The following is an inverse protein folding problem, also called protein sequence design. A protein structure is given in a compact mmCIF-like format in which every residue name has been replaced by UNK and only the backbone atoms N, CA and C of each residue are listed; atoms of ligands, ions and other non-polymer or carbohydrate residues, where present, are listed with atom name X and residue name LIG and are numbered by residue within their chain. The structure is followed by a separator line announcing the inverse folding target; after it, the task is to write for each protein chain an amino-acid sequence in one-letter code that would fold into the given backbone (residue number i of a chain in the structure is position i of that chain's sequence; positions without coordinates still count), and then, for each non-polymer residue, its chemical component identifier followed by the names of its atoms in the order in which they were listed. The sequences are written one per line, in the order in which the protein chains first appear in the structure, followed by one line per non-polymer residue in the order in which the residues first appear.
data_IF_022394934977
#
_entry.id   IF_022394934977
#
_cell.length_a   1.000
_cell.length_b   1.000
_cell.length_c   1.000
_cell.angle_alpha   90.00
_cell.angle_beta   90.00
_cell.angle_gamma   90.00
#
_symmetry.space_group_name_H-M   'P 1'
#
loop_
_entity.id
_entity.type
_entity.pdbx_description
1 polymer ?
#
# COMPACT_ATOMS: atom_id res chain seq x y z
N UNK A 1 9.75 -0.17 12.05
CA UNK A 1 9.99 -1.15 10.97
C UNK A 1 8.75 -1.71 11.23
N UNK A 2 7.96 -1.97 10.07
CA UNK A 2 6.46 -2.92 9.67
C UNK A 2 7.17 -4.30 9.64
N UNK A 3 6.04 -5.32 10.84
CA UNK A 3 6.16 -6.32 10.38
C UNK A 3 5.34 -7.14 9.82
N UNK A 4 4.98 -8.10 9.17
CA UNK A 4 3.23 -8.66 9.41
C UNK A 4 2.36 -9.09 10.85
N UNK A 5 1.63 -9.14 11.43
CA UNK A 5 0.76 -9.71 12.27
C UNK A 5 -0.16 -9.99 12.10
N UNK A 6 -0.82 -11.43 12.12
CA UNK A 6 -2.39 -11.55 11.27
C UNK A 6 -2.45 -11.10 10.38
N UNK A 7 -3.77 -10.32 9.96
CA UNK A 7 -4.38 -9.61 9.03
C UNK A 7 -3.97 -7.89 8.91
N UNK A 8 -2.95 -7.75 10.27
CA UNK A 8 -2.79 -6.34 10.46
C UNK A 8 -1.10 -6.52 10.35
N UNK A 9 -0.54 -5.10 10.68
CA UNK A 9 0.99 -5.07 10.63
C UNK A 9 0.84 -4.23 12.27
N UNK A 10 2.07 -4.92 12.86
CA UNK A 10 2.86 -4.15 13.87
C UNK A 10 4.24 -3.12 13.49
N UNK A 11 4.71 -2.31 14.42
CA UNK A 11 5.11 -1.89 14.44
C UNK A 11 6.54 -1.97 15.13
N UNK A 12 8.05 -2.19 14.70
CA UNK A 12 9.03 -2.48 15.97
C UNK A 12 10.33 -1.12 15.29
N UNK A 13 9.94 -0.46 16.68
CA UNK A 13 11.59 0.71 16.49
C UNK A 13 12.43 0.60 16.06
N UNK A 14 12.99 1.01 14.63
CA UNK A 14 13.78 1.17 13.58
C UNK A 14 15.47 1.70 14.07
N UNK A 15 15.14 2.44 14.97
CA UNK A 15 16.05 3.64 15.47
C UNK A 15 15.82 4.78 14.84
N UNK A 16 16.49 5.80 14.92
CA UNK A 16 16.74 6.71 14.17
C UNK A 16 17.29 7.06 12.81
N UNK A 17 16.75 7.13 12.01
CA UNK A 17 17.30 7.49 10.15
C UNK A 17 18.22 8.22 10.35
N UNK A 18 17.34 9.63 10.75
CA UNK A 18 18.56 11.09 11.00
C UNK A 18 18.49 11.41 12.37
N UNK A 19 19.87 11.88 12.97
CA UNK A 19 20.00 12.83 13.62
C UNK A 19 20.64 13.90 13.76
N UNK A 20 20.01 15.16 14.76
CA UNK A 20 21.08 16.18 13.89
C UNK A 20 21.61 16.41 15.71
N UNK A 21 22.66 17.18 15.91
CA UNK A 21 23.10 18.36 17.01
C UNK A 21 22.78 19.34 16.70
N UNK A 22 22.02 20.16 15.77
CA UNK A 22 21.68 21.24 15.45
C UNK A 22 20.17 21.80 16.03
N UNK A 23 20.06 22.09 16.94
CA UNK A 23 18.76 22.88 17.91
C UNK A 23 17.36 22.87 17.04
N UNK A 24 17.70 23.75 15.63
CA UNK A 24 16.99 24.09 14.50
C UNK A 24 16.72 22.42 13.93
N UNK A 25 17.05 21.41 14.07
CA UNK A 25 16.43 20.87 13.51
C UNK A 25 15.18 19.76 13.21
N UNK A 26 14.65 20.45 12.94
CA UNK A 26 12.61 19.99 13.35
C UNK A 26 12.16 19.15 11.57
N UNK A 27 12.54 18.09 11.49
CA UNK A 27 11.88 16.94 10.40
C UNK A 27 10.68 16.78 10.86
N UNK A 28 9.96 17.11 9.36
CA UNK A 28 8.20 17.17 9.92
C UNK A 28 7.60 16.05 8.63
N UNK A 29 8.49 15.45 7.44
CA UNK A 29 8.00 14.78 6.58
C UNK A 29 9.35 13.93 6.19
N UNK A 30 9.59 12.63 5.62
CA UNK A 30 9.98 11.94 4.89
C UNK A 30 9.49 11.00 3.58
N UNK A 31 9.93 10.78 2.94
CA UNK A 31 9.57 9.44 1.83
C UNK A 31 10.43 9.09 0.94
N UNK A 32 10.31 7.92 0.54
CA UNK A 32 11.59 7.54 -0.39
C UNK A 32 11.26 8.15 -1.92
N UNK A 33 11.94 8.92 -2.08
CA UNK A 33 12.03 9.59 -3.43
C UNK A 33 12.41 8.53 -4.94
N UNK A 34 11.97 9.42 -6.35
CA UNK A 34 12.05 8.31 -7.61
C UNK A 34 13.37 7.71 -7.83
N UNK A 35 15.08 8.39 -7.32
CA UNK A 35 16.05 8.02 -7.15
C UNK A 35 16.42 6.84 -5.70
N UNK A 36 15.03 6.01 -5.23
CA UNK A 36 15.27 5.56 -3.78
C UNK A 36 15.92 5.61 -2.91
N UNK A 37 16.33 6.79 -2.59
CA UNK A 37 17.16 7.20 -1.77
C UNK A 37 15.84 8.38 -0.52
N UNK A 38 15.92 8.12 0.94
CA UNK A 38 15.08 8.77 1.51
C UNK A 38 15.24 10.42 1.89
N UNK A 39 13.67 11.14 1.44
CA UNK A 39 13.87 12.44 1.13
C UNK A 39 13.44 13.08 2.27
N UNK A 40 13.93 14.03 3.41
CA UNK A 40 13.30 14.52 4.58
C UNK A 40 13.29 16.43 4.12
N UNK A 41 11.73 16.34 4.39
CA UNK A 41 11.92 18.05 4.68
C UNK A 41 11.26 18.30 6.19
N UNK A 42 12.60 19.36 6.69
CA UNK A 42 12.85 19.87 7.63
C UNK A 42 12.49 21.31 7.78
N UNK A 43 11.61 21.24 8.60
CA UNK A 43 11.08 22.83 8.80
C UNK A 43 12.11 24.00 9.10
N UNK A 44 13.01 23.36 9.69
CA UNK A 44 14.49 24.28 10.52
C UNK A 44 13.81 25.17 11.37
N UNK A 45 12.99 24.54 12.45
CA UNK A 45 12.32 25.64 13.48
C UNK A 45 12.89 25.25 14.69
N UNK A 46 13.14 26.37 15.53
CA UNK A 46 13.63 26.03 17.04
C UNK A 46 12.21 25.48 17.85
N UNK A 47 11.44 26.59 17.85
CA UNK A 47 10.38 26.21 18.27
C UNK A 47 8.96 25.36 17.67
N UNK A 48 9.11 24.23 17.72
CA UNK A 48 7.70 23.06 16.57
C UNK A 48 6.39 22.99 17.92
N UNK A 49 5.85 23.69 18.99
CA UNK A 49 5.23 23.57 19.84
C UNK A 49 4.33 24.57 20.11
N UNK A 50 3.04 24.55 20.15
CA UNK A 50 2.37 25.80 19.77
C UNK A 50 1.85 26.07 22.20
N UNK A 51 2.35 24.98 22.13
CA UNK A 51 1.56 25.17 24.07
C UNK A 51 2.42 24.57 24.70
N UNK A 52 2.65 24.33 25.91
CA UNK A 52 1.70 25.78 26.70
C UNK A 52 2.93 26.76 26.48
N UNK A 53 2.65 28.18 26.91
CA UNK A 53 3.26 29.32 26.68
C UNK A 53 4.38 28.98 27.76
N UNK A 54 5.41 29.63 27.42
CA UNK A 54 6.52 30.09 28.42
C UNK A 54 6.43 30.90 29.71
N UNK A 55 6.72 30.49 30.48
CA UNK A 55 7.12 32.13 31.44
C UNK A 55 7.00 33.18 30.91
N UNK A 56 6.86 34.26 30.99
CA UNK A 56 7.40 35.54 30.04
C UNK A 56 6.76 35.85 29.14
N UNK A 57 6.34 35.14 28.08
CA UNK A 57 5.93 35.32 26.92
C UNK A 57 4.56 35.69 26.73
N UNK A 58 4.48 35.98 25.24
CA UNK A 58 2.69 36.79 25.52
C UNK A 58 1.73 35.51 24.56
N UNK A 59 1.00 35.03 24.54
CA UNK A 59 0.25 35.07 23.19
C UNK A 59 0.08 35.75 21.73
N UNK A 60 0.04 35.40 20.74
CA UNK A 60 -0.19 35.63 19.44
C UNK A 60 -1.54 35.03 18.69
N UNK A 61 -1.45 35.37 17.60
CA UNK A 61 -2.45 35.17 16.26
C UNK A 61 -2.49 33.44 16.29
N UNK A 62 -3.39 32.75 16.87
CA UNK A 62 -3.68 31.41 16.42
C UNK A 62 -2.79 30.55 17.78
N UNK A 63 -3.00 31.32 18.96
CA UNK A 63 -2.76 30.44 20.28
C UNK A 63 -1.39 30.08 20.35
N UNK A 64 0.06 30.71 19.57
CA UNK A 64 1.03 30.33 19.34
C UNK A 64 2.06 31.62 20.44
N UNK A 65 2.70 31.20 21.13
CA UNK A 65 3.19 32.23 21.90
C UNK A 65 4.48 33.05 20.95
N UNK A 66 4.39 33.89 20.53
CA UNK A 66 5.11 35.38 20.01
C UNK A 66 7.16 35.23 20.72
N UNK A 67 7.63 34.69 19.80
CA UNK A 67 9.14 34.76 19.95
C UNK A 67 9.83 35.05 18.46
N UNK A 68 10.95 35.65 18.20
CA UNK A 68 11.84 35.83 17.02
C UNK A 68 12.72 34.31 16.65
N UNK A 69 12.56 33.67 17.86
CA UNK A 69 12.86 31.49 17.70
C UNK A 69 11.98 30.93 16.39
N UNK A 70 11.13 31.49 15.95
CA UNK A 70 10.12 30.76 14.93
C UNK A 70 10.68 31.53 13.82
N UNK A 71 11.05 30.18 12.96
CA UNK A 71 11.53 30.42 11.68
C UNK A 71 10.08 29.86 10.81
N UNK A 72 10.16 31.14 9.61
CA UNK A 72 8.93 31.56 8.42
C UNK A 72 9.53 31.55 7.26
N UNK A 73 10.78 31.33 6.67
CA UNK A 73 11.38 32.19 5.81
C UNK A 73 12.54 30.75 5.01
N UNK A 74 12.75 29.95 5.86
CA UNK A 74 13.58 28.77 5.70
C UNK A 74 13.39 27.64 6.20
N UNK A 75 13.85 26.49 5.07
CA UNK A 75 13.76 24.83 5.34
C UNK A 75 14.67 24.39 4.53
N UNK A 76 14.94 22.78 5.17
CA UNK A 76 16.03 22.10 4.80
C UNK A 76 15.36 21.12 4.08
N UNK A 77 15.93 20.43 3.31
CA UNK A 77 15.58 19.05 2.43
C UNK A 77 16.87 18.58 2.14
N UNK A 78 16.91 17.30 3.01
CA UNK A 78 18.10 16.23 3.52
C UNK A 78 17.42 15.26 2.16
N UNK A 79 18.55 14.58 1.59
CA UNK A 79 18.58 13.44 0.62
C UNK A 79 19.14 12.52 1.35
N UNK A 80 19.25 11.72 1.94
CA UNK A 80 19.26 10.72 3.47
C UNK A 80 19.86 9.59 2.01
N UNK A 81 21.46 9.03 1.95
CA UNK A 81 22.06 8.25 1.03
C UNK A 81 22.66 7.42 1.69
N UNK A 82 22.60 5.85 1.41
CA UNK A 82 23.54 5.04 1.81
C UNK A 82 24.86 4.16 0.57
N UNK A 83 25.67 4.05 0.98
CA UNK A 83 26.89 4.23 0.10
C UNK A 83 26.93 5.36 -1.54
N UNK A 84 27.23 4.44 -2.49
CA UNK A 84 27.29 5.21 -3.69
C UNK A 84 25.82 5.86 -4.32
N UNK A 85 25.44 6.78 -4.45
CA UNK A 85 24.28 7.25 -4.91
C UNK A 85 23.92 7.49 -6.46
N UNK A 86 25.17 7.49 -6.66
CA UNK A 86 25.49 7.66 -7.77
C UNK A 86 25.40 5.95 -8.60
N UNK A 87 24.10 5.87 -9.45
CA UNK A 87 23.80 4.43 -10.41
C UNK A 87 22.45 4.29 -10.57
N UNK A 88 21.19 4.82 -9.65
CA UNK A 88 20.04 4.87 -10.09
C UNK A 88 20.22 5.14 -11.28
N UNK A 89 19.83 4.64 -12.36
CA UNK A 89 18.56 5.14 -13.79
C UNK A 89 17.53 4.60 -13.66
N UNK A 90 17.18 5.93 -12.86
CA UNK A 90 15.50 5.87 -13.45
C UNK A 90 14.88 5.76 -14.21
N UNK A 91 13.78 5.14 -14.58
CA UNK A 91 13.22 4.77 -15.09
C UNK A 91 12.88 6.13 -16.29
N UNK A 92 12.59 6.54 -17.36
CA UNK A 92 11.89 7.76 -18.14
C UNK A 92 10.36 6.76 -18.58
N UNK A 93 9.42 7.51 -18.15
CA UNK A 93 8.05 7.05 -18.27
C UNK A 93 7.61 8.10 -19.19
N UNK A 94 7.14 7.55 -20.72
CA UNK A 94 6.38 8.20 -21.53
C UNK A 94 5.09 7.94 -21.90
N UNK A 95 3.82 8.55 -21.76
CA UNK A 95 2.55 8.49 -21.73
C UNK A 95 1.93 7.66 -22.95
N UNK A 96 3.23 7.97 -23.93
CA UNK A 96 2.90 7.65 -25.53
C UNK A 96 3.61 5.78 -25.83
N UNK A 97 4.56 5.85 -24.94
CA UNK A 97 5.23 4.20 -25.04
C UNK A 97 4.63 3.46 -24.02
N UNK A 98 3.53 2.61 -24.31
CA UNK A 98 3.06 1.68 -23.48
C UNK A 98 4.14 0.34 -22.83
N UNK A 99 5.35 0.53 -23.19
CA UNK A 99 6.35 -0.79 -23.04
C UNK A 99 6.82 -0.37 -21.74
N UNK A 100 7.18 0.97 -22.15
CA UNK A 100 7.92 1.57 -21.31
C UNK A 100 7.29 2.13 -19.66
N UNK A 101 5.91 2.17 -19.88
CA UNK A 101 4.66 2.27 -18.54
C UNK A 101 4.63 0.53 -17.96
N UNK A 102 4.80 -0.48 -19.19
CA UNK A 102 4.21 -1.85 -18.16
C UNK A 102 5.69 -2.53 -17.50
N UNK A 103 6.39 -1.94 -18.06
CA UNK A 103 8.15 -2.39 -17.60
C UNK A 103 7.93 -1.83 -15.86
N UNK A 104 7.76 -0.78 -15.84
CA UNK A 104 7.54 0.07 -14.88
C UNK A 104 6.92 -0.30 -13.33
N UNK A 105 5.43 -1.32 -14.16
CA UNK A 105 4.25 -1.68 -12.78
C UNK A 105 5.14 -2.74 -11.70
N UNK A 106 6.48 -3.13 -12.21
CA UNK A 106 7.60 -3.97 -11.51
C UNK A 106 8.83 -3.65 -10.66
N UNK A 107 8.72 -2.16 -10.91
CA UNK A 107 9.87 -2.05 -10.51
C UNK A 107 9.81 -1.87 -9.00
N UNK A 108 11.24 -1.76 -8.40
CA UNK A 108 11.03 -1.67 -7.19
C UNK A 108 10.64 -0.46 -5.89
N UNK A 109 11.11 0.40 -6.89
CA UNK A 109 10.65 1.58 -6.23
C UNK A 109 9.07 2.22 -6.62
N UNK A 110 8.01 2.16 -5.03
CA UNK A 110 6.97 2.97 -5.11
C UNK A 110 6.20 3.42 -6.28
N UNK A 111 7.23 4.48 -6.05
CA UNK A 111 7.13 5.56 -7.08
C UNK A 111 6.59 5.51 -8.53
N UNK A 112 7.55 4.65 -9.28
CA UNK A 112 7.71 4.50 -10.40
C UNK A 112 6.59 3.47 -10.55
N UNK A 113 6.16 2.33 -9.58
CA UNK A 113 5.22 1.49 -10.23
C UNK A 113 3.58 2.41 -10.50
N UNK A 114 3.31 3.61 -9.13
CA UNK A 114 2.16 3.78 -8.93
C UNK A 114 1.90 5.29 -10.52
N UNK A 115 3.47 5.64 -10.49
CA UNK A 115 3.49 6.80 -11.71
C UNK A 115 3.08 5.84 -13.13
N UNK A 116 3.77 4.97 -13.60
CA UNK A 116 3.13 4.13 -14.70
C UNK A 116 1.68 3.28 -14.24
N UNK A 117 1.31 3.09 -13.59
CA UNK A 117 0.09 2.47 -13.21
C UNK A 117 -1.08 3.55 -13.72
N UNK A 118 -1.26 4.95 -13.22
CA UNK A 118 -1.37 5.87 -12.99
C UNK A 118 -1.72 6.67 -14.71
N UNK A 119 -0.53 7.08 -15.47
CA UNK A 119 -0.17 7.10 -16.78
C UNK A 119 -0.71 6.08 -17.71
N UNK A 120 -1.37 4.27 -17.28
CA UNK A 120 -1.55 3.99 -17.98
C UNK A 120 -2.93 3.86 -18.02
N UNK A 121 -3.49 4.27 -16.42
CA UNK A 121 -5.38 4.44 -16.49
C UNK A 121 -5.74 5.92 -16.92
N UNK A 122 -4.80 7.05 -16.40
CA UNK A 122 -4.76 8.13 -17.48
C UNK A 122 -5.12 8.54 -19.30
N UNK A 123 -4.05 7.38 -19.38
CA UNK A 123 -4.35 7.72 -21.66
C UNK A 123 -5.42 6.95 -21.74
N UNK A 124 -5.97 5.81 -21.05
CA UNK A 124 -7.38 5.20 -21.27
C UNK A 124 -7.74 4.62 -22.24
N UNK A 125 -5.94 4.13 -22.62
CA UNK A 125 -6.29 3.15 -23.88
C UNK A 125 -6.11 1.20 -23.70
N UNK A 126 -6.96 0.70 -24.06
CA UNK A 126 -7.05 -0.17 -23.85
C UNK A 126 -6.02 -1.76 -24.51
N UNK A 127 -4.84 -0.83 -25.65
CA UNK A 127 -3.73 -1.65 -26.30
C UNK A 127 -3.11 -2.67 -25.60
N UNK A 128 -3.18 -2.24 -23.99
CA UNK A 128 -2.35 -3.22 -23.36
C UNK A 128 -2.68 -4.39 -22.30
N UNK A 129 -4.23 -4.30 -23.17
CA UNK A 129 -5.06 -5.17 -21.93
C UNK A 129 -4.32 -6.55 -21.99
N UNK A 130 -3.92 -6.83 -22.93
CA UNK A 130 -3.51 -8.62 -23.27
C UNK A 130 -2.27 -8.96 -22.28
N UNK A 131 -1.22 -7.49 -22.27
CA UNK A 131 0.19 -7.99 -21.68
C UNK A 131 0.03 -7.82 -19.99
N UNK A 132 -1.43 -6.99 -19.43
CA UNK A 132 -1.65 -7.47 -18.02
C UNK A 132 -2.20 -8.04 -17.83
N UNK A 133 -2.88 -8.96 -18.56
CA UNK A 133 -3.45 -9.95 -18.04
C UNK A 133 -2.54 -10.77 -18.06
N UNK A 134 -1.42 -11.36 -19.03
CA UNK A 134 -0.62 -12.29 -19.20
C UNK A 134 0.58 -11.73 -17.80
N UNK A 135 0.89 -10.82 -17.29
CA UNK A 135 1.62 -9.98 -16.06
C UNK A 135 1.40 -10.89 -14.31
N UNK A 136 -0.16 -10.58 -15.16
CA UNK A 136 -1.17 -11.17 -13.36
C UNK A 136 -0.87 -13.13 -13.43
N UNK A 137 -1.25 -13.60 -14.70
CA UNK A 137 -0.89 -14.96 -15.13
C UNK A 137 0.23 -15.32 -14.85
N UNK A 138 1.15 -15.04 -15.49
CA UNK A 138 2.68 -15.58 -15.26
C UNK A 138 3.87 -14.81 -14.33
N UNK A 139 3.48 -14.09 -13.55
CA UNK A 139 4.60 -13.15 -12.91
C UNK A 139 4.39 -13.83 -11.38
N UNK A 140 4.73 -15.16 -10.95
CA UNK A 140 4.60 -15.67 -9.93
C UNK A 140 5.76 -15.12 -8.96
N UNK A 141 6.86 -14.87 -9.23
CA UNK A 141 7.96 -14.09 -7.98
C UNK A 141 7.67 -13.30 -7.21
N UNK A 142 7.86 -13.89 -5.79
CA UNK A 142 7.97 -13.12 -4.93
C UNK A 142 9.56 -12.15 -4.83
N UNK A 143 8.84 -11.09 -3.74
CA UNK A 143 9.60 -10.13 -3.11
C UNK A 143 9.90 -10.81 -1.71
N UNK A 144 11.02 -10.00 -0.85
CA UNK A 144 11.59 -10.23 0.13
C UNK A 144 10.32 -10.54 1.05
N UNK A 145 9.28 -9.72 0.62
CA UNK A 145 8.43 -9.65 1.53
C UNK A 145 6.99 -10.45 1.07
N UNK A 146 7.41 -11.17 0.35
CA UNK A 146 6.26 -12.01 -0.30
C UNK A 146 4.98 -11.39 -1.12
N UNK A 147 5.50 -10.62 -1.83
CA UNK A 147 4.67 -10.05 -2.64
C UNK A 147 5.07 -9.46 -4.53
N UNK A 148 4.10 -9.76 -5.07
CA UNK A 148 4.68 -9.66 -6.30
C UNK A 148 4.27 -8.15 -7.04
N UNK A 149 4.70 -7.15 -7.32
CA UNK A 149 4.44 -5.85 -7.68
C UNK A 149 3.97 -5.95 -8.51
N UNK A 150 4.26 -6.42 -10.04
CA UNK A 150 4.11 -6.84 -11.28
C UNK A 150 2.71 -6.97 -11.52
N UNK A 151 2.57 -8.49 -10.66
CA UNK A 151 1.42 -8.71 -10.87
C UNK A 151 -0.15 -7.99 -10.59
N UNK A 152 0.51 -7.63 -9.02
CA UNK A 152 -0.18 -6.70 -8.53
C UNK A 152 -0.83 -5.32 -9.23
N UNK A 153 0.10 -4.89 -9.62
CA UNK A 153 -0.23 -3.12 -10.18
C UNK A 153 -0.82 -3.50 -11.42
N UNK A 154 -0.59 -4.63 -12.46
CA UNK A 154 -1.02 -5.08 -13.13
C UNK A 154 -2.68 -5.20 -13.42
N UNK A 155 -2.81 -5.77 -12.21
CA UNK A 155 -4.47 -6.10 -12.08
C UNK A 155 -5.45 -4.60 -11.47
N UNK A 156 -4.41 -4.07 -10.76
CA UNK A 156 -5.38 -2.48 -10.34
C UNK A 156 -5.24 -1.95 -11.62
N UNK A 157 -4.13 -2.03 -12.37
CA UNK A 157 -4.57 -1.09 -14.05
C UNK A 157 -5.63 -1.49 -14.80
N UNK A 158 -5.60 -3.15 -14.72
CA UNK A 158 -6.81 -3.58 -15.33
C UNK A 158 -8.21 -3.04 -14.77
N UNK A 159 -8.30 -2.81 -13.27
CA UNK A 159 -9.18 -2.91 -13.05
C UNK A 159 -9.76 -1.25 -13.32
N UNK A 160 -8.37 -0.16 -13.00
CA UNK A 160 -8.84 1.29 -13.24
C UNK A 160 -9.07 1.33 -14.92
N UNK A 161 -8.69 0.61 -15.95
CA UNK A 161 -9.32 0.29 -17.54
C UNK A 161 -10.28 0.44 -17.35
N UNK A 162 -11.62 -0.50 -16.59
CA UNK A 162 -12.55 -0.85 -17.24
C UNK A 162 -12.80 -2.71 -17.49
N UNK A 163 -11.05 -3.42 -17.09
CA UNK A 163 -10.77 -4.35 -17.64
C UNK A 163 -10.52 -5.75 -17.07
N UNK A 164 -10.48 -5.45 -15.72
CA UNK A 164 -11.05 -6.39 -14.82
C UNK A 164 -11.89 -7.29 -15.24
N UNK A 165 -11.90 -7.72 -15.58
CA UNK A 165 -13.12 -9.21 -15.99
C UNK A 165 -13.44 -9.88 -14.91
N UNK A 166 -14.60 -10.68 -14.72
CA UNK A 166 -14.65 -11.52 -13.98
C UNK A 166 -13.58 -13.12 -13.87
N UNK A 167 -13.28 -13.32 -15.10
CA UNK A 167 -12.16 -15.04 -15.19
C UNK A 167 -10.83 -14.30 -14.85
N UNK A 168 -10.76 -13.47 -14.76
CA UNK A 168 -9.12 -12.62 -14.37
C UNK A 168 -8.97 -12.72 -13.06
N UNK A 169 -9.90 -12.03 -12.29
CA UNK A 169 -10.37 -12.06 -11.13
C UNK A 169 -10.39 -13.12 -10.37
N UNK A 170 -11.07 -14.24 -10.82
CA UNK A 170 -10.93 -15.58 -10.30
C UNK A 170 -9.77 -16.34 -10.40
N UNK A 171 -8.63 -16.39 -11.72
CA UNK A 171 -7.57 -16.58 -11.30
C UNK A 171 -6.72 -16.14 -10.85
N UNK A 172 -6.45 -14.61 -10.68
CA UNK A 172 -6.01 -13.73 -9.85
C UNK A 172 -5.87 -14.58 -8.14
N UNK A 173 -6.84 -15.43 -7.84
CA UNK A 173 -6.98 -16.22 -6.42
C UNK A 173 -6.65 -17.10 -6.15
N UNK A 174 -5.76 -18.12 -7.21
CA UNK A 174 -4.71 -18.63 -7.09
C UNK A 174 -2.92 -18.14 -7.09
N UNK A 175 -3.38 -16.87 -7.18
CA UNK A 175 -1.84 -16.15 -7.23
C UNK A 175 -0.87 -16.51 -5.89
N UNK A 176 0.27 -16.65 -5.84
CA UNK A 176 0.92 -17.24 -4.62
C UNK A 176 1.12 -15.74 -4.10
N UNK A 177 1.18 -14.61 -4.38
CA UNK A 177 1.22 -13.69 -3.51
C UNK A 177 -0.33 -13.38 -3.08
N UNK A 178 -0.09 -13.20 -1.53
CA UNK A 178 -1.80 -12.80 -0.72
C UNK A 178 -1.68 -11.34 -1.64
N UNK A 179 -1.24 -10.25 -1.95
CA UNK A 179 -1.52 -8.60 -1.96
C UNK A 179 -2.05 -8.99 -3.23
N UNK A 180 -1.93 -9.83 -3.80
CA UNK A 180 -2.84 -10.37 -5.64
C UNK A 180 -4.13 -10.92 -5.16
N UNK A 181 -4.31 -11.73 -4.44
CA UNK A 181 -5.65 -12.48 -4.10
C UNK A 181 -6.41 -11.98 -3.56
N UNK A 182 -5.89 -10.27 -2.59
CA UNK A 182 -6.48 -9.91 -1.60
C UNK A 182 -7.53 -8.50 -2.91
N UNK A 183 -6.67 -8.23 -3.55
CA UNK A 183 -6.64 -7.13 -4.26
C UNK A 183 -7.61 -8.25 -5.34
N UNK A 184 -7.68 -9.28 -5.91
CA UNK A 184 -9.15 -9.87 -6.23
C UNK A 184 -9.93 -10.14 -6.15
N UNK A 185 -10.32 -10.50 -4.70
CA UNK A 185 -11.32 -10.34 -3.76
C UNK A 185 -11.67 -8.98 -3.67
N UNK A 186 -11.01 -7.85 -3.69
CA UNK A 186 -11.57 -6.51 -3.09
C UNK A 186 -12.06 -6.08 -4.18
N UNK A 187 -11.63 -6.73 -5.40
CA UNK A 187 -12.53 -6.02 -7.29
C UNK A 187 -13.42 -6.79 -7.09
N UNK A 188 -13.61 -8.25 -6.79
CA UNK A 188 -14.52 -9.13 -7.85
C UNK A 188 -15.78 -8.00 -7.27
N UNK A 189 -17.28 -8.73 -8.45
CA UNK A 189 -18.71 -8.57 -8.31
C UNK A 189 -18.55 -9.22 -6.85
N UNK A 190 -20.10 -8.03 -6.56
CA UNK A 190 -20.56 -8.74 -5.37
C UNK A 190 -21.87 -9.39 -5.51
N UNK A 191 -21.89 -10.33 -6.52
CA UNK A 191 -22.92 -11.42 -6.94
C UNK A 191 -22.95 -12.97 -6.57
N UNK A 192 -24.36 -13.69 -6.94
CA UNK A 192 -23.91 -14.99 -6.31
C UNK A 192 -22.90 -15.77 -6.94
N UNK A 193 -22.25 -15.58 -8.20
CA UNK A 193 -21.25 -16.63 -8.70
C UNK A 193 -20.16 -16.39 -8.25
N UNK A 194 -19.67 -15.28 -7.50
CA UNK A 194 -18.09 -14.87 -6.70
C UNK A 194 -18.51 -15.12 -5.66
N UNK A 195 -19.71 -14.88 -4.72
CA UNK A 195 -20.16 -15.74 -3.53
C UNK A 195 -19.51 -17.14 -3.37
N UNK A 196 -20.59 -17.69 -4.73
CA UNK A 196 -20.14 -19.46 -4.13
C UNK A 196 -18.65 -19.42 -4.68
N UNK A 197 -18.04 -19.24 -5.14
CA UNK A 197 -16.51 -19.25 -5.84
C UNK A 197 -15.71 -18.95 -4.55
N UNK A 198 -15.80 -17.73 -3.85
CA UNK A 198 -15.30 -17.71 -2.30
C UNK A 198 -14.99 -18.70 -1.36
N UNK A 199 -16.32 -19.00 -1.12
CA UNK A 199 -16.63 -19.94 -0.29
C UNK A 199 -15.59 -21.50 -0.71
N UNK A 200 -16.54 -21.70 -1.96
CA UNK A 200 -15.56 -22.88 -2.23
C UNK A 200 -14.45 -22.95 -2.80
N UNK A 201 -13.38 -21.73 -2.92
CA UNK A 201 -12.35 -22.10 -2.53
C UNK A 201 -11.58 -21.83 -1.66
N UNK A 202 -12.83 -21.53 -0.14
CA UNK A 202 -12.26 -21.76 1.21
C UNK A 202 -11.62 -20.24 1.30
N UNK A 203 -11.46 -19.02 0.61
CA UNK A 203 -11.09 -18.25 1.06
C UNK A 203 -11.17 -17.20 2.45
N UNK A 204 -11.91 -17.29 2.96
CA UNK A 204 -12.68 -17.11 4.87
C UNK A 204 -11.41 -18.30 5.44
N UNK A 205 -10.20 -19.33 5.00
CA UNK A 205 -9.63 -19.93 5.39
C UNK A 205 -8.30 -20.45 4.97
N UNK A 206 -8.34 -18.82 4.09
CA UNK A 206 -6.87 -18.20 3.18
C UNK A 206 -5.60 -18.80 4.06
N UNK A 207 -4.51 -19.42 3.75
CA UNK A 207 -3.48 -19.09 4.41
C UNK A 207 -3.07 -17.80 5.18
N UNK A 208 -3.12 -16.89 3.95
CA UNK A 208 -3.08 -15.02 4.71
C UNK A 208 -4.50 -14.61 5.06
N UNK A 209 -3.98 -14.51 6.43
CA UNK A 209 -4.91 -13.53 7.36
C UNK A 209 -5.38 -12.15 6.57
N UNK A 210 -4.77 -11.78 5.93
CA UNK A 210 -5.25 -10.62 5.13
C UNK A 210 -6.33 -10.53 3.86
N UNK A 211 -5.76 -11.90 3.12
CA UNK A 211 -7.02 -12.48 2.31
C UNK A 211 -8.51 -13.33 3.26
N UNK A 212 -8.14 -13.73 4.18
CA UNK A 212 -9.40 -14.28 4.97
C UNK A 212 -10.28 -12.73 5.18
N UNK A 213 -9.67 -12.03 6.13
CA UNK A 213 -10.26 -10.81 6.32
C UNK A 213 -11.37 -9.86 4.86
N UNK A 214 -10.03 -9.77 3.61
CA UNK A 214 -11.05 -9.36 2.84
C UNK A 214 -12.23 -10.39 2.28
N UNK A 215 -11.97 -11.29 2.47
CA UNK A 215 -12.54 -12.32 2.06
C UNK A 215 -14.22 -12.07 2.75
N UNK A 216 -13.92 -12.08 3.68
CA UNK A 216 -15.13 -11.71 5.24
C UNK A 216 -15.78 -10.45 4.69
N UNK A 217 -14.98 -9.50 4.57
CA UNK A 217 -15.79 -7.79 4.19
C UNK A 217 -16.79 -7.72 2.59
N UNK A 218 -16.17 -9.08 1.91
CA UNK A 218 -16.18 -9.05 0.62
C UNK A 218 -17.81 -9.83 0.62
N UNK A 219 -17.84 -10.98 1.56
CA UNK A 219 -18.94 -11.65 1.50
C UNK A 219 -20.34 -11.08 2.37
N UNK A 220 -19.96 -10.26 3.55
CA UNK A 220 -21.02 -9.21 3.85
C UNK A 220 -21.61 -8.06 2.57
N UNK A 221 -21.26 -7.80 1.98
CA UNK A 221 -21.34 -7.66 0.59
C UNK A 221 -22.67 -8.18 -0.29
N UNK A 222 -22.58 -9.18 -0.55
CA UNK A 222 -22.81 -10.15 -1.24
C UNK A 222 -24.38 -10.63 -1.09
N UNK A 223 -24.69 -11.40 -1.90
CA UNK A 223 -26.54 -12.02 -1.62
C UNK A 223 -26.09 -13.55 -0.69
N UNK A 224 -27.53 -13.01 0.06
CA UNK A 224 -26.75 -14.11 1.22
C UNK A 224 -27.88 -15.53 0.35
N UNK A 225 -26.69 -16.82 1.12
CA UNK A 225 -27.37 -17.85 0.71
C UNK A 225 -27.29 -19.29 2.23
N UNK A 226 -28.20 -20.11 1.85
CA UNK A 226 -28.16 -20.74 3.21
C UNK A 226 -26.30 -21.48 3.30
N UNK A 227 -25.25 -21.51 2.56
CA UNK A 227 -24.29 -21.82 2.81
C UNK A 227 -23.30 -20.97 3.25
N UNK A 228 -23.61 -19.95 3.59
CA UNK A 228 -22.92 -18.68 4.02
C UNK A 228 -22.54 -18.54 5.42
N UNK A 229 -23.30 -19.39 6.46
CA UNK A 229 -23.82 -19.34 7.80
C UNK A 229 -22.62 -20.68 8.56
N UNK A 230 -22.81 -22.53 7.41
CA UNK A 230 -22.05 -23.13 7.87
C UNK A 230 -20.42 -22.30 7.15
N UNK A 231 -20.30 -21.71 6.26
CA UNK A 231 -18.74 -21.27 5.83
C UNK A 231 -18.23 -20.38 6.71
N UNK A 232 -18.92 -19.27 7.42
CA UNK A 232 -18.22 -18.51 8.53
C UNK A 232 -18.55 -19.52 9.48
N UNK A 233 -18.90 -20.22 10.65
CA UNK A 233 -18.57 -20.91 11.38
C UNK A 233 -17.93 -21.95 11.20
N UNK A 234 -17.17 -22.29 10.35
CA UNK A 234 -16.27 -23.38 9.98
C UNK A 234 -15.24 -21.85 9.77
N UNK A 235 -14.95 -21.02 9.51
CA UNK A 235 -13.76 -20.44 9.50
C UNK A 235 -13.87 -19.61 10.82
N UNK A 236 -14.75 -19.56 11.72
CA UNK A 236 -14.82 -18.50 13.30
C UNK A 236 -14.15 -20.12 14.43
N UNK A 237 -14.13 -21.24 13.91
CA UNK A 237 -13.27 -22.43 14.82
C UNK A 237 -12.17 -22.51 14.26
N UNK A 238 -11.64 -22.26 13.22
CA UNK A 238 -10.34 -22.11 12.71
C UNK A 238 -9.42 -21.07 13.53
N UNK A 239 -10.05 -19.86 13.55
CA UNK A 239 -10.12 -18.65 14.50
C UNK A 239 -9.78 -18.80 16.01
N UNK A 240 -10.24 -20.25 16.59
CA UNK A 240 -10.63 -20.53 18.23
C UNK A 240 -8.52 -20.26 18.66
N UNK A 241 -8.38 -19.68 19.48
CA UNK A 241 -6.81 -19.33 20.40
C UNK A 241 -5.98 -18.26 18.83
N UNK A 242 -6.67 -17.45 17.92
CA UNK A 242 -5.73 -16.75 16.95
C UNK A 242 -5.46 -15.14 17.79
N UNK A 243 -4.36 -15.08 17.85
CA UNK A 243 -3.80 -13.58 18.45
C UNK A 243 -3.79 -12.32 17.22
N UNK A 244 -4.60 -12.61 16.17
CA UNK A 244 -5.01 -11.84 15.03
C UNK A 244 -6.19 -10.88 15.86
N UNK A 245 -5.88 -9.28 15.65
CA UNK A 245 -6.27 -8.13 16.32
C UNK A 245 -7.72 -7.61 15.47
N UNK A 246 -7.73 -8.10 14.32
CA UNK A 246 -9.16 -7.34 13.18
C UNK A 246 -10.02 -8.62 13.21
N UNK A 247 -9.39 -9.83 12.73
CA UNK A 247 -10.12 -11.19 12.13
C UNK A 247 -11.45 -11.37 13.20
N UNK A 248 -11.26 -11.53 14.39
CA UNK A 248 -12.10 -12.34 15.56
C UNK A 248 -13.47 -11.05 15.38
N UNK A 249 -13.11 -9.53 15.50
CA UNK A 249 -13.75 -8.53 15.49
C UNK A 249 -14.80 -8.46 13.71
N UNK A 250 -14.15 -8.97 13.02
CA UNK A 250 -14.66 -9.17 11.37
C UNK A 250 -16.10 -10.06 11.23
N UNK A 251 -16.08 -11.17 12.14
CA UNK A 251 -17.25 -12.20 12.12
C UNK A 251 -18.75 -11.57 12.96
#
# INVERSE_FOLDING_TARGET
MLEPEGSGFKERDGRNLLASADGWCAPVFSQVGPDGQVWVADWYDFIIQHNPLPKGFKMGKGNAYITPLREHKMARIYRVTYGDPSGNENPRLDVEDAKSLLGALGHSNLFWRLTAQRLLVDRGKKDVVDELKEAVLREKKLDAIGSSPMALHSLWTLHGLGAATGDILIQALRHPAASVRRAAVTMMPRDERHRDILIGWKLLVDVSPSVQLAALLALVEMPPAPEVGPALASALEELEGSRDHWLPSAF
#
